data_IF_806027049488
#
_entry.id   IF_806027049488
#
_cell.length_a   1.000
_cell.length_b   1.000
_cell.length_c   1.000
_cell.angle_alpha   90.00
_cell.angle_beta   90.00
_cell.angle_gamma   90.00
#
_symmetry.space_group_name_H-M   'P 1'
#
loop_
_entity.id
_entity.type
_entity.pdbx_description
1 polymer ?
#
# COMPACT_ATOMS: atom_id res chain seq x y z
N UNK A 1 14.53 -12.57 -21.62
CA UNK A 1 13.99 -11.37 -21.12
C UNK A 1 12.97 -11.06 -20.95
N UNK A 2 12.08 -10.71 -20.33
CA UNK A 2 10.63 -9.89 -20.37
C UNK A 2 11.26 -8.19 -20.59
N UNK A 3 10.98 -7.81 -22.02
CA UNK A 3 10.91 -6.33 -22.27
C UNK A 3 9.80 -5.67 -21.22
N UNK A 4 10.24 -4.62 -20.53
CA UNK A 4 9.30 -3.87 -19.61
C UNK A 4 8.97 -2.21 -20.56
N UNK A 5 7.75 -2.55 -21.26
CA UNK A 5 6.87 -2.26 -21.79
C UNK A 5 5.91 -1.13 -21.28
N UNK A 6 5.36 0.36 -21.68
CA UNK A 6 4.93 1.03 -20.81
C UNK A 6 3.22 1.05 -21.03
N UNK A 7 2.13 1.24 -20.77
CA UNK A 7 0.68 0.96 -20.94
C UNK A 7 0.62 1.34 -22.62
N UNK A 8 0.86 2.55 -22.67
CA UNK A 8 1.07 3.48 -23.98
C UNK A 8 1.58 2.54 -25.10
N UNK A 9 2.55 1.93 -25.06
CA UNK A 9 3.23 1.68 -25.82
C UNK A 9 2.64 0.31 -26.45
N UNK A 10 2.05 -0.19 -25.11
CA UNK A 10 1.60 -1.46 -25.32
C UNK A 10 0.04 -1.81 -25.83
N UNK A 11 -0.35 -0.52 -26.07
CA UNK A 11 -1.76 -0.23 -26.64
C UNK A 11 -1.44 0.58 -28.18
N UNK A 12 -0.27 1.06 -27.90
CA UNK A 12 0.17 1.60 -29.78
C UNK A 12 -0.45 0.71 -30.60
N UNK A 13 -1.12 1.07 -31.65
CA UNK A 13 -0.98 -0.29 -32.83
C UNK A 13 -0.25 -0.56 -34.46
N UNK A 14 1.15 -0.06 -33.77
CA UNK A 14 1.98 -0.41 -34.90
C UNK A 14 2.83 -1.79 -34.55
N UNK A 15 2.22 -2.76 -33.45
CA UNK A 15 2.25 -4.14 -33.47
C UNK A 15 1.56 -4.46 -34.13
N UNK A 16 0.74 -4.38 -35.65
CA UNK A 16 0.48 -4.60 -36.74
C UNK A 16 1.01 -4.29 -37.86
N UNK A 17 1.93 -3.33 -37.88
CA UNK A 17 2.44 -2.94 -39.38
C UNK A 17 3.81 -3.93 -38.99
N UNK A 18 4.22 -4.83 -39.92
CA UNK A 18 5.36 -5.10 -40.38
C UNK A 18 6.03 -4.25 -41.06
N UNK A 19 6.73 -2.98 -40.54
CA UNK A 19 7.69 -2.10 -40.82
C UNK A 19 8.97 -3.33 -41.50
N UNK A 20 9.20 -3.06 -43.04
CA UNK A 20 10.32 -3.37 -43.19
C UNK A 20 11.87 -3.30 -42.75
N UNK A 21 12.81 -3.91 -42.54
CA UNK A 21 13.80 -3.17 -42.41
C UNK A 21 14.68 -1.98 -42.60
N UNK A 22 13.85 -1.69 -44.23
CA UNK A 22 14.19 -0.46 -44.25
C UNK A 22 13.63 0.88 -44.26
N UNK A 23 12.71 0.83 -42.97
CA UNK A 23 12.56 1.88 -42.19
C UNK A 23 13.07 2.00 -41.13
N UNK A 24 13.64 1.19 -40.48
CA UNK A 24 14.78 1.72 -39.53
C UNK A 24 16.66 1.99 -39.71
N UNK A 25 16.79 1.58 -40.87
CA UNK A 25 17.99 2.50 -41.78
C UNK A 25 17.98 4.02 -42.05
N UNK A 26 17.43 4.49 -41.88
CA UNK A 26 17.33 5.95 -42.29
C UNK A 26 18.51 6.90 -40.89
N UNK A 27 19.07 6.82 -39.89
CA UNK A 27 19.77 6.81 -38.80
C UNK A 27 20.60 6.40 -38.75
N UNK A 28 21.90 6.38 -39.30
CA UNK A 28 23.26 6.08 -39.19
C UNK A 28 23.64 6.70 -38.07
N UNK A 29 23.79 6.45 -36.73
CA UNK A 29 25.22 6.48 -35.89
C UNK A 29 25.54 5.26 -35.11
N UNK A 30 26.51 4.98 -35.00
CA UNK A 30 26.87 3.66 -34.34
C UNK A 30 26.56 3.75 -32.85
N UNK A 31 26.10 3.01 -32.62
CA UNK A 31 25.73 2.29 -31.39
C UNK A 31 27.17 1.97 -31.30
N UNK A 32 28.52 2.31 -30.58
CA UNK A 32 29.27 2.06 -29.47
C UNK A 32 28.67 1.89 -28.42
N UNK A 33 28.70 0.34 -28.34
CA UNK A 33 28.70 -0.24 -26.85
C UNK A 33 29.99 -0.01 -25.95
N UNK A 34 30.20 1.48 -25.64
CA UNK A 34 31.11 1.42 -24.74
C UNK A 34 30.61 0.99 -23.09
N UNK A 35 31.17 -0.12 -22.72
CA UNK A 35 30.96 -0.27 -21.05
C UNK A 35 31.74 0.55 -20.50
N UNK A 36 31.62 1.54 -20.04
CA UNK A 36 32.15 2.76 -19.47
C UNK A 36 31.82 2.58 -18.26
N UNK A 37 33.65 2.20 -17.18
CA UNK A 37 33.58 1.21 -16.07
C UNK A 37 32.91 2.90 -14.66
N UNK A 38 32.28 2.19 -13.93
CA UNK A 38 31.66 3.45 -12.91
C UNK A 38 32.45 4.02 -12.14
N UNK A 39 32.20 5.35 -12.54
CA UNK A 39 33.31 6.19 -11.73
C UNK A 39 32.39 5.61 -9.60
N UNK A 40 33.10 5.67 -9.27
CA UNK A 40 32.95 5.27 -7.93
C UNK A 40 32.42 6.98 -7.12
N UNK A 41 31.18 6.88 -6.79
CA UNK A 41 30.63 7.27 -5.88
C UNK A 41 29.36 7.70 -5.98
N UNK A 42 29.07 7.35 -6.97
CA UNK A 42 26.92 8.10 -6.78
C UNK A 42 26.24 6.45 -7.44
N UNK A 43 25.41 6.59 -6.07
CA UNK A 43 24.26 5.62 -6.33
C UNK A 43 23.03 6.02 -7.09
N UNK A 44 23.58 5.57 -8.53
CA UNK A 44 21.86 5.37 -9.40
C UNK A 44 21.30 4.21 -9.03
N UNK A 45 20.42 4.81 -8.58
CA UNK A 45 19.15 3.73 -8.15
C UNK A 45 18.71 3.92 -10.40
N UNK A 46 18.91 2.80 -10.58
CA UNK A 46 18.74 2.36 -12.00
C UNK A 46 16.79 2.45 -12.31
N UNK A 47 16.63 3.72 -12.61
CA UNK A 47 15.65 3.95 -13.00
C UNK A 47 14.68 3.34 -13.97
N UNK A 48 13.83 2.36 -13.75
CA UNK A 48 13.15 1.76 -14.51
C UNK A 48 12.01 1.93 -15.39
N UNK A 49 12.90 1.96 -16.69
CA UNK A 49 12.37 2.52 -18.21
C UNK A 49 11.99 1.91 -18.94
N UNK A 50 11.00 2.29 -19.97
CA UNK A 50 9.74 1.77 -20.89
C UNK A 50 11.21 1.64 -22.04
N UNK A 51 11.26 0.11 -22.41
CA UNK A 51 11.92 -0.14 -23.52
C UNK A 51 12.16 0.49 -24.91
N UNK A 52 10.37 0.81 -24.98
CA UNK A 52 9.88 1.46 -26.36
C UNK A 52 9.89 2.96 -26.50
N UNK A 53 9.76 3.41 -25.42
CA UNK A 53 9.32 5.26 -25.23
C UNK A 53 10.67 5.86 -24.52
N UNK A 54 11.58 5.08 -23.51
CA UNK A 54 12.35 5.59 -22.36
C UNK A 54 11.68 6.56 -21.40
N UNK A 55 10.61 6.50 -21.54
CA UNK A 55 9.73 6.83 -20.03
C UNK A 55 10.16 6.38 -19.13
N UNK A 56 10.17 6.98 -18.26
CA UNK A 56 10.32 6.24 -16.88
C UNK A 56 8.62 5.76 -16.25
N UNK A 57 8.91 4.64 -15.29
CA UNK A 57 8.09 3.42 -15.03
C UNK A 57 7.35 3.75 -13.66
N UNK A 58 7.97 5.06 -12.85
CA UNK A 58 7.76 5.49 -11.71
C UNK A 58 6.84 6.69 -11.78
N UNK A 59 5.96 6.88 -10.62
CA UNK A 59 4.64 8.03 -10.22
C UNK A 59 5.14 9.22 -9.47
N UNK A 60 5.64 10.16 -10.25
CA UNK A 60 6.45 11.08 -8.38
C UNK A 60 5.10 11.75 -7.85
N UNK A 61 3.91 11.41 -7.84
CA UNK A 61 2.36 11.59 -7.04
C UNK A 61 2.70 10.61 -5.66
N UNK A 62 3.44 9.54 -5.72
CA UNK A 62 3.36 8.41 -4.82
C UNK A 62 4.78 8.66 -3.95
N UNK A 63 5.95 9.40 -4.42
CA UNK A 63 6.92 10.02 -3.57
C UNK A 63 7.08 10.63 -2.25
N UNK A 64 5.56 11.48 -2.01
CA UNK A 64 5.40 12.17 -1.41
C UNK A 64 4.57 11.53 0.00
N UNK A 65 4.72 10.69 0.44
CA UNK A 65 4.17 9.98 1.57
C UNK A 65 4.63 9.99 3.30
N UNK A 66 6.45 10.01 3.07
CA UNK A 66 6.85 10.86 4.03
C UNK A 66 6.36 11.76 5.04
N UNK A 67 5.50 11.62 6.00
CA UNK A 67 4.96 12.88 6.97
C UNK A 67 5.97 13.68 6.92
N UNK A 68 7.41 13.41 6.79
CA UNK A 68 8.62 14.48 7.05
C UNK A 68 8.56 15.60 6.20
N UNK A 69 8.70 15.34 4.78
CA UNK A 69 8.94 15.82 3.78
C UNK A 69 7.51 17.22 3.13
N UNK A 70 6.87 16.96 3.76
CA UNK A 70 5.03 17.66 3.45
C UNK A 70 5.73 19.19 3.33
N UNK A 71 5.62 19.79 2.07
CA UNK A 71 5.47 21.07 2.71
C UNK A 71 4.59 21.90 3.18
N UNK A 72 5.08 22.75 3.91
CA UNK A 72 3.63 23.90 4.71
C UNK A 72 2.51 24.09 4.17
N UNK A 73 1.42 23.51 4.24
CA UNK A 73 -0.09 24.02 3.73
C UNK A 73 0.33 25.83 3.35
N UNK A 74 -0.16 26.03 2.45
CA UNK A 74 0.08 27.28 1.61
C UNK A 74 -1.79 27.60 1.88
N UNK A 75 -2.29 28.30 2.50
CA UNK A 75 -3.79 28.78 1.77
C UNK A 75 -5.05 28.25 2.66
N UNK A 76 -5.96 28.81 3.21
CA UNK A 76 -6.74 28.58 3.37
C UNK A 76 -8.18 27.85 4.54
N UNK A 77 -7.63 27.48 5.87
CA UNK A 77 -8.66 27.10 6.94
C UNK A 77 -8.06 26.54 8.01
N UNK A 78 -8.62 26.09 9.09
CA UNK A 78 -8.31 24.68 10.40
C UNK A 78 -8.58 23.70 9.74
N UNK A 79 -7.53 23.18 9.74
CA UNK A 79 -6.93 21.57 9.37
C UNK A 79 -8.39 20.46 9.68
N UNK A 80 -8.76 20.84 11.39
CA UNK A 80 -9.32 20.50 11.85
C UNK A 80 -10.82 20.08 11.25
N UNK A 81 -11.06 21.20 10.75
CA UNK A 81 -12.86 21.72 9.92
C UNK A 81 -12.55 21.21 8.89
N UNK A 82 -11.48 21.23 7.98
CA UNK A 82 -11.64 20.60 6.59
C UNK A 82 -11.65 19.12 6.98
N UNK A 83 -10.96 18.08 7.86
CA UNK A 83 -10.85 16.94 8.11
C UNK A 83 -12.17 16.83 8.48
N UNK A 84 -13.24 17.44 9.44
CA UNK A 84 -14.47 17.15 9.70
C UNK A 84 -15.83 17.48 8.40
N UNK A 85 -15.32 18.05 7.48
CA UNK A 85 -15.68 18.26 6.54
C UNK A 85 -15.89 16.81 5.66
N UNK A 86 -14.82 16.54 5.49
CA UNK A 86 -14.37 15.16 4.49
C UNK A 86 -15.08 13.72 5.21
N UNK A 87 -14.90 13.61 6.69
CA UNK A 87 -15.35 13.01 7.28
C UNK A 87 -17.16 12.95 6.92
N UNK A 88 -17.89 14.10 7.13
CA UNK A 88 -19.35 13.70 6.88
C UNK A 88 -19.39 13.75 5.56
N UNK A 89 -19.06 14.12 3.88
CA UNK A 89 -19.22 14.15 2.61
C UNK A 89 -18.46 12.37 2.82
N UNK A 90 -17.41 11.26 3.54
CA UNK A 90 -17.47 10.13 3.66
C UNK A 90 -18.92 9.33 3.72
N UNK A 91 -19.07 9.80 5.21
CA UNK A 91 -20.00 8.65 5.62
C UNK A 91 -21.54 9.13 4.65
N UNK A 92 -21.65 10.43 4.48
CA UNK A 92 -22.98 10.28 3.31
C UNK A 92 -22.44 9.40 2.13
N UNK A 93 -21.24 9.54 1.62
CA UNK A 93 -21.26 8.52 0.08
C UNK A 93 -21.39 7.31 0.30
N UNK A 94 -21.06 6.51 2.02
CA UNK A 94 -20.95 5.64 1.83
C UNK A 94 -22.52 5.14 3.01
N UNK A 95 -23.66 5.78 3.37
CA UNK A 95 -24.48 5.61 4.04
C UNK A 95 -24.23 5.33 5.21
N UNK A 96 -23.04 5.67 5.72
CA UNK A 96 -22.77 5.93 7.47
C UNK A 96 -23.70 7.01 7.79
N UNK A 97 -24.89 6.63 9.52
CA UNK A 97 -25.22 7.34 9.50
C UNK A 97 -24.45 8.30 10.98
N UNK A 98 -24.38 9.74 11.17
CA UNK A 98 -23.12 10.54 11.85
C UNK A 98 -24.59 10.84 12.91
N UNK A 99 -23.21 10.75 13.94
CA UNK A 99 -24.45 10.87 15.38
C UNK A 99 -23.78 11.49 16.47
N UNK A 100 -22.01 11.25 15.77
CA UNK A 100 -21.28 12.90 16.34
C UNK A 100 -21.62 14.18 16.20
N UNK A 101 -21.67 15.03 17.48
CA UNK A 101 -21.49 16.25 17.68
C UNK A 101 -20.15 16.77 17.07
N UNK A 102 -20.10 18.00 16.24
CA UNK A 102 -18.80 18.37 15.75
C UNK A 102 -17.99 18.60 17.15
N UNK A 103 -18.34 19.18 18.13
CA UNK A 103 -17.03 18.85 19.38
C UNK A 103 -16.55 18.04 20.01
N UNK A 104 -17.14 17.24 19.83
CA UNK A 104 -16.81 15.33 19.95
C UNK A 104 -15.79 14.85 19.21
N UNK A 105 -16.35 15.16 17.46
CA UNK A 105 -15.69 14.23 16.69
C UNK A 105 -14.06 15.52 16.49
N UNK A 106 -14.11 16.73 16.96
CA UNK A 106 -12.87 17.43 16.69
C UNK A 106 -12.23 17.35 17.88
N UNK A 107 -12.66 16.59 19.20
CA UNK A 107 -11.83 16.42 20.52
C UNK A 107 -11.21 14.93 20.32
N UNK A 108 -11.81 13.84 19.35
CA UNK A 108 -10.83 13.05 18.82
C UNK A 108 -10.01 13.33 18.03
N UNK A 109 -10.04 14.25 17.19
CA UNK A 109 -9.24 14.34 16.16
C UNK A 109 -7.83 15.27 16.65
N UNK A 110 -8.10 15.25 18.18
CA UNK A 110 -6.58 15.88 18.84
C UNK A 110 -6.11 14.61 20.20
N UNK A 111 -6.51 13.78 20.12
CA UNK A 111 -6.31 12.86 20.66
C UNK A 111 -5.50 11.74 20.37
N UNK A 112 -4.60 11.32 20.72
CA UNK A 112 -3.58 10.40 20.58
C UNK A 112 -4.15 9.07 19.51
N UNK A 113 -3.18 8.21 18.69
CA UNK A 113 -4.05 7.12 18.10
C UNK A 113 -4.06 5.96 18.73
N UNK A 114 -5.57 5.60 19.10
CA UNK A 114 -5.77 4.46 19.68
C UNK A 114 -4.99 3.04 19.38
N UNK A 115 -4.48 3.16 17.96
CA UNK A 115 -3.36 2.19 17.67
C UNK A 115 -1.83 2.00 17.99
N UNK A 116 -1.82 3.40 17.56
CA UNK A 116 0.14 3.07 17.43
C UNK A 116 0.42 4.18 18.67
N UNK A 117 -0.60 4.98 19.16
CA UNK A 117 -0.29 6.15 20.63
C UNK A 117 0.27 7.44 19.89
N UNK A 118 0.84 7.59 18.21
CA UNK A 118 1.24 8.62 17.63
C UNK A 118 0.00 10.20 17.73
N UNK A 119 0.47 11.27 18.67
CA UNK A 119 -0.48 12.27 19.16
C UNK A 119 0.18 13.28 18.04
N UNK A 120 -1.05 13.58 17.61
CA UNK A 120 -1.36 14.94 16.66
C UNK A 120 -0.31 15.73 16.79
N UNK A 121 -0.13 16.69 15.20
CA UNK A 121 1.03 17.69 15.21
C UNK A 121 0.12 18.63 14.95
N UNK A 122 -0.36 19.76 15.90
CA UNK A 122 -1.21 20.20 15.64
C UNK A 122 -0.42 22.11 15.44
N UNK A 123 0.82 21.93 15.21
CA UNK A 123 1.18 23.03 14.56
C UNK A 123 1.72 22.85 13.62
N UNK A 124 2.00 21.81 13.24
CA UNK A 124 2.52 21.84 11.44
C UNK A 124 0.75 21.05 10.88
N UNK A 125 -0.05 21.24 11.45
CA UNK A 125 -1.21 21.04 11.10
C UNK A 125 -2.04 20.13 10.85
N UNK A 126 -1.27 18.49 11.56
CA UNK A 126 -1.33 17.13 11.14
C UNK A 126 -2.55 16.62 12.68
N UNK A 127 -3.15 16.15 12.36
CA UNK A 127 -4.33 15.71 12.80
C UNK A 127 -4.65 14.63 13.26
N UNK A 128 -5.25 13.56 13.99
CA UNK A 128 -5.47 11.97 14.18
C UNK A 128 -6.83 12.36 13.37
N UNK A 129 -7.11 11.09 12.55
CA UNK A 129 -8.64 11.03 12.29
C UNK A 129 -9.28 10.34 12.96
N UNK A 130 -10.64 9.78 12.92
CA UNK A 130 -11.52 8.84 13.59
C UNK A 130 -11.78 7.81 12.98
N UNK A 131 -11.32 6.88 13.51
CA UNK A 131 -11.61 5.11 12.74
C UNK A 131 -12.66 4.98 13.32
N UNK A 132 -13.84 3.95 12.88
CA UNK A 132 -15.04 2.93 13.32
C UNK A 132 -14.45 1.91 13.99
N UNK A 133 -14.81 1.54 15.16
CA UNK A 133 -14.61 0.35 15.39
C UNK A 133 -15.75 -0.89 15.33
N UNK A 134 -16.31 -0.84 14.46
CA UNK A 134 -17.47 -2.25 14.30
C UNK A 134 -18.25 -2.65 15.81
N UNK A 135 -18.18 -1.66 16.40
CA UNK A 135 -19.05 -2.33 17.47
C UNK A 135 -20.56 -1.65 17.28
N UNK A 136 -21.17 -2.74 16.40
CA UNK A 136 -22.69 -2.68 16.12
C UNK A 136 -23.39 -3.82 15.90
N UNK A 137 -23.48 -4.30 16.94
CA UNK A 137 -24.21 -6.17 17.01
C UNK A 137 -23.58 -7.30 16.38
N UNK A 138 -22.66 -7.11 15.83
CA UNK A 138 -22.12 -8.40 14.55
C UNK A 138 -23.10 -8.06 13.35
N UNK A 139 -23.56 -6.87 13.12
CA UNK A 139 -23.90 -6.52 11.55
C UNK A 139 -22.50 -6.56 10.51
N UNK A 140 -22.63 -6.97 9.45
CA UNK A 140 -21.80 -6.72 8.60
C UNK A 140 -21.57 -5.87 8.01
N UNK A 141 -21.45 -4.50 8.76
CA UNK A 141 -20.99 -2.84 8.33
C UNK A 141 -19.86 -2.57 9.62
N UNK A 142 -19.35 -1.19 8.93
CA UNK A 142 -18.94 -0.51 10.25
C UNK A 142 -19.44 0.33 11.39
N UNK A 143 -20.65 0.25 10.65
CA UNK A 143 -21.18 0.81 12.08
C UNK A 143 -21.56 2.18 11.87
N UNK A 144 -22.24 3.62 12.33
CA UNK A 144 -22.24 4.81 12.90
C UNK A 144 -21.44 5.46 13.23
N UNK A 145 -21.07 6.81 12.63
CA UNK A 145 -19.90 7.21 13.43
C UNK A 145 -20.60 8.24 14.38
N UNK A 146 -20.61 7.31 15.98
CA UNK A 146 -21.02 7.47 17.06
C UNK A 146 -19.53 7.47 18.29
N UNK A 147 -20.08 7.73 19.62
CA UNK A 147 -18.94 7.95 20.62
C UNK A 147 -18.62 6.49 20.90
N UNK A 148 -19.57 5.58 20.97
CA UNK A 148 -19.37 3.89 21.36
C UNK A 148 -18.41 3.43 20.38
N UNK A 149 -18.80 4.03 18.66
CA UNK A 149 -17.86 3.24 17.77
C UNK A 149 -16.91 3.75 17.29
N UNK A 150 -16.33 4.65 17.72
CA UNK A 150 -15.44 5.62 16.70
C UNK A 150 -14.46 5.71 18.31
N UNK A 151 -13.10 6.21 17.78
CA UNK A 151 -11.79 6.29 18.55
C UNK A 151 -10.86 7.34 17.08
N UNK A 152 -10.18 7.81 18.41
CA UNK A 152 -8.71 8.75 17.92
C UNK A 152 -8.02 7.76 17.03
N UNK A 153 -7.58 7.77 15.72
CA UNK A 153 -6.67 6.79 14.93
C UNK A 153 -5.88 7.70 14.07
N UNK A 154 -4.86 7.59 13.76
CA UNK A 154 -3.57 8.18 12.65
C UNK A 154 -4.42 7.73 11.12
N UNK A 155 -4.05 8.36 10.53
CA UNK A 155 -4.48 8.07 8.96
C UNK A 155 -3.78 6.56 8.13
N UNK A 156 -2.04 6.29 9.10
CA UNK A 156 -1.82 5.00 8.79
C UNK A 156 -2.58 4.12 9.02
N UNK A 157 -2.76 3.92 10.25
CA UNK A 157 -3.15 2.74 11.20
C UNK A 157 -4.72 2.59 10.32
N UNK A 158 -5.34 3.89 10.33
CA UNK A 158 -6.93 3.51 10.00
C UNK A 158 -6.81 2.84 8.63
N UNK A 159 -6.22 3.32 7.85
CA UNK A 159 -5.96 2.36 6.38
C UNK A 159 -5.80 1.16 6.82
N UNK A 160 -4.79 0.90 7.91
CA UNK A 160 -4.34 -0.63 8.18
C UNK A 160 -5.08 -1.70 8.96
N UNK A 161 -5.93 -0.83 9.32
CA UNK A 161 -7.33 -1.08 10.62
C UNK A 161 -8.42 -1.84 9.39
N UNK A 162 -8.72 -1.05 7.82
CA UNK A 162 -9.39 -1.07 7.14
C UNK A 162 -10.98 -1.40 7.76
N UNK A 163 -11.37 -2.61 8.20
CA UNK A 163 -12.64 -3.73 8.59
C UNK A 163 -12.24 -3.84 9.51
N UNK A 164 -11.14 -4.27 10.17
CA UNK A 164 -11.17 -5.03 11.72
C UNK A 164 -11.45 -4.50 12.80
N UNK A 165 -11.43 -5.44 13.47
CA UNK A 165 -11.85 -5.03 15.01
C UNK A 165 -10.29 -4.28 15.28
N UNK A 166 -10.24 -3.49 16.42
CA UNK A 166 -9.10 -3.02 17.32
C UNK A 166 -8.09 -4.32 17.52
N UNK A 167 -8.66 -5.16 18.23
CA UNK A 167 -8.24 -6.31 18.65
C UNK A 167 -7.48 -7.70 17.43
N UNK A 168 -8.21 -7.43 16.54
CA UNK A 168 -8.03 -8.07 15.11
C UNK A 168 -6.47 -7.40 14.90
N UNK A 169 -6.93 -5.99 14.26
CA UNK A 169 -5.95 -5.42 13.86
C UNK A 169 -4.41 -5.88 14.50
N UNK A 170 -4.86 -4.95 16.09
CA UNK A 170 -3.47 -5.47 16.80
C UNK A 170 -2.70 -6.87 16.97
N UNK A 171 -3.57 -8.05 16.30
CA UNK A 171 -2.91 -9.94 16.48
C UNK A 171 -2.13 -9.17 15.16
N UNK A 172 -2.65 -9.14 14.24
CA UNK A 172 -2.21 -9.12 12.64
C UNK A 172 -0.82 -8.37 12.62
N UNK A 173 -0.68 -7.05 13.55
CA UNK A 173 0.34 -6.20 13.86
C UNK A 173 1.25 -7.10 14.60
N UNK A 174 1.35 -7.73 15.64
CA UNK A 174 1.77 -8.49 16.40
C UNK A 174 2.79 -9.86 15.59
N UNK A 175 1.77 -10.73 14.95
CA UNK A 175 2.32 -11.90 14.05
C UNK A 175 3.29 -11.03 12.85
N UNK A 176 2.82 -10.56 12.14
CA UNK A 176 3.58 -9.34 10.81
C UNK A 176 4.90 -8.85 11.96
N UNK A 177 5.09 -8.34 12.96
CA UNK A 177 6.23 -7.96 13.47
C UNK A 177 6.85 -9.13 13.95
N UNK A 178 6.16 -9.92 14.98
CA UNK A 178 7.07 -11.22 15.15
C UNK A 178 8.16 -12.11 13.85
N UNK A 179 7.24 -12.30 12.66
CA UNK A 179 7.23 -13.02 11.96
C UNK A 179 8.57 -12.23 10.99
N UNK A 180 8.61 -11.00 10.45
CA UNK A 180 9.67 -9.93 10.41
C UNK A 180 10.68 -9.59 10.86
N UNK A 181 10.98 -10.42 12.51
CA UNK A 181 12.12 -10.29 13.40
C UNK A 181 12.66 -9.14 14.23
N UNK A 182 11.00 -8.53 13.92
CA UNK A 182 10.72 -6.99 14.62
C UNK A 182 10.61 -7.05 16.59
N UNK A 183 10.79 -8.44 16.87
CA UNK A 183 10.38 -9.15 18.12
C UNK A 183 9.44 -10.37 18.75
N UNK A 184 9.83 -10.37 20.17
CA UNK A 184 8.25 -11.60 20.01
C UNK A 184 7.21 -11.33 20.65
N UNK A 185 5.83 -11.35 19.55
CA UNK A 185 4.55 -10.53 20.20
C UNK A 185 3.78 -11.40 19.72
N UNK A 186 4.22 -12.85 19.48
CA UNK A 186 2.78 -14.19 19.27
C UNK A 186 2.67 -14.49 17.99
N UNK A 187 1.95 -15.43 17.74
CA UNK A 187 1.69 -15.94 16.31
C UNK A 187 0.11 -16.32 16.24
N UNK A 188 -0.46 -15.39 15.23
CA UNK A 188 -1.91 -15.24 15.02
C UNK A 188 -2.50 -15.87 13.68
N UNK A 189 -1.92 -16.62 12.61
CA UNK A 189 -2.05 -17.27 11.93
C UNK A 189 -3.76 -17.18 11.27
N UNK A 190 -4.23 -17.48 12.61
CA UNK A 190 -5.90 -17.62 12.18
C UNK A 190 -6.42 -16.10 11.65
N UNK A 191 -5.79 -15.01 12.26
CA UNK A 191 -6.10 -13.65 11.15
C UNK A 191 -6.17 -13.72 10.11
N UNK A 192 -5.57 -14.42 9.65
CA UNK A 192 -5.12 -14.13 7.59
C UNK A 192 -6.20 -15.20 7.42
N UNK A 193 -6.87 -14.79 6.52
CA UNK A 193 -7.83 -15.03 6.06
C UNK A 193 -7.67 -16.01 4.33
N UNK A 194 -8.38 -16.95 4.15
CA UNK A 194 -8.22 -17.93 3.29
C UNK A 194 -8.55 -17.30 2.03
N UNK A 195 -7.72 -16.92 0.93
CA UNK A 195 -8.29 -16.67 -0.48
C UNK A 195 -8.38 -17.77 -1.35
N UNK A 196 -9.43 -18.28 -1.88
CA UNK A 196 -9.86 -19.66 -2.51
C UNK A 196 -9.66 -19.28 -4.19
N UNK A 197 -10.00 -17.77 -4.40
CA UNK A 197 -9.65 -17.21 -6.17
C UNK A 197 -8.31 -17.01 -6.20
N UNK A 198 -7.68 -18.46 -7.21
CA UNK A 198 -6.48 -18.09 -7.94
C UNK A 198 -6.54 -16.98 -8.93
N UNK A 199 -5.21 -16.25 -8.47
CA UNK A 199 -5.22 -14.78 -9.53
C UNK A 199 -3.87 -14.68 -10.96
N UNK A 200 -4.52 -14.47 -12.10
CA UNK A 200 -4.25 -14.69 -12.96
C UNK A 200 -3.12 -13.46 -13.24
N UNK A 201 -2.39 -13.10 -14.09
CA UNK A 201 -1.39 -11.89 -14.63
C UNK A 201 -2.56 -11.17 -15.12
N UNK A 202 -3.76 -11.18 -15.99
CA UNK A 202 -4.65 -10.61 -16.44
C UNK A 202 -5.09 -9.43 -15.05
N UNK A 203 -5.12 -10.13 -14.12
CA UNK A 203 -6.00 -9.53 -12.79
C UNK A 203 -4.92 -8.07 -12.49
N UNK A 204 -4.11 -8.36 -12.77
CA UNK A 204 -2.78 -6.75 -12.32
C UNK A 204 -2.66 -5.89 -13.37
N UNK A 205 -3.06 -5.86 -14.84
CA UNK A 205 -3.41 -5.10 -16.06
C UNK A 205 -4.53 -3.93 -15.91
N UNK A 206 -4.56 -3.21 -14.66
CA UNK A 206 -5.37 -2.29 -14.51
C UNK A 206 -4.64 -0.87 -14.38
N UNK A 207 -5.16 0.16 -14.15
CA UNK A 207 -4.73 1.76 -13.92
C UNK A 207 -3.68 2.31 -14.70
N UNK A 208 -3.16 2.05 -15.73
CA UNK A 208 -1.75 2.71 -16.28
C UNK A 208 -0.84 1.09 -15.62
N UNK A 209 -0.82 0.47 -14.93
CA UNK A 209 -0.44 -0.96 -14.36
C UNK A 209 0.26 -1.65 -15.84
N UNK A 210 1.78 -2.07 -15.65
CA UNK A 210 1.98 -3.31 -16.88
C UNK A 210 3.01 -4.52 -15.88
N UNK A 211 2.76 -5.66 -16.51
CA UNK A 211 3.30 -6.97 -16.18
C UNK A 211 4.65 -6.99 -17.13
N UNK A 212 6.05 -7.35 -16.87
CA UNK A 212 7.15 -7.58 -17.43
C UNK A 212 7.79 -9.10 -16.71
N UNK A 213 6.65 -10.35 -16.37
CA UNK A 213 6.94 -11.48 -15.96
C UNK A 213 6.24 -12.53 -16.65
N UNK A 214 7.55 -13.65 -17.15
CA UNK A 214 6.70 -14.80 -17.65
C UNK A 214 6.03 -15.42 -16.91
N UNK A 215 5.27 -16.39 -17.60
CA UNK A 215 4.18 -17.30 -16.19
C UNK A 215 4.44 -17.98 -15.55
N UNK A 216 5.81 -18.76 -15.81
CA UNK A 216 6.81 -19.16 -15.23
C UNK A 216 7.06 -18.25 -13.81
N UNK A 217 8.23 -17.62 -14.03
CA UNK A 217 7.94 -16.36 -13.00
C UNK A 217 7.09 -15.74 -11.92
N UNK A 218 5.85 -15.77 -12.52
CA UNK A 218 4.55 -15.39 -12.41
C UNK A 218 4.25 -16.46 -10.67
N UNK A 219 4.16 -17.89 -11.41
CA UNK A 219 3.76 -19.00 -11.28
C UNK A 219 4.28 -18.73 -9.26
N UNK A 220 6.24 -19.04 -9.75
CA UNK A 220 6.93 -19.00 -8.96
C UNK A 220 7.10 -18.18 -7.76
N UNK A 221 6.67 -17.02 -7.58
CA UNK A 221 6.27 -15.54 -7.15
C UNK A 221 5.25 -16.15 -6.19
N UNK A 222 4.08 -16.34 -6.76
CA UNK A 222 2.70 -16.87 -5.83
C UNK A 222 2.56 -18.18 -5.24
N UNK A 223 4.05 -18.99 -5.78
CA UNK A 223 3.75 -19.87 -4.76
C UNK A 223 4.73 -20.23 -3.78
N UNK A 224 5.45 -19.00 -3.47
CA UNK A 224 6.30 -18.40 -2.29
C UNK A 224 5.15 -18.43 -0.61
N UNK A 225 5.57 -18.33 0.56
CA UNK A 225 4.77 -17.95 1.42
C UNK A 225 4.76 -16.31 1.31
N UNK A 226 3.74 -15.87 1.91
CA UNK A 226 3.41 -14.33 2.27
C UNK A 226 4.87 -13.72 2.67
N UNK A 227 5.34 -12.16 1.85
CA UNK A 227 6.35 -11.94 2.47
C UNK A 227 6.28 -11.92 3.50
N UNK A 228 4.97 -10.83 4.28
CA UNK A 228 4.84 -10.15 5.18
C UNK A 228 4.47 -10.80 6.09
N UNK A 229 3.83 -12.25 6.70
CA UNK A 229 3.38 -12.91 7.35
C UNK A 229 3.40 -14.40 7.57
N UNK A 230 4.14 -14.93 6.44
CA UNK A 230 4.41 -16.45 6.35
C UNK A 230 3.65 -17.08 5.65
N UNK A 231 2.25 -16.79 5.69
CA UNK A 231 1.15 -17.55 4.88
C UNK A 231 1.84 -18.03 3.60
N UNK A 232 1.85 -19.64 3.96
CA UNK A 232 1.76 -20.55 2.99
C UNK A 232 1.11 -20.50 2.01
N UNK A 233 1.29 -20.52 0.18
CA UNK A 233 -0.10 -20.90 -0.51
C UNK A 233 -0.28 -22.41 -0.09
N UNK A 234 -1.59 -23.09 -0.30
CA UNK A 234 -2.23 -24.06 -0.47
C UNK A 234 -3.41 -24.03 -0.99
N UNK A 235 -3.08 -25.41 -2.27
CA UNK A 235 -3.70 -25.56 -3.61
C UNK A 235 -5.30 -25.72 -3.22
N UNK A 236 -5.91 -25.49 -3.85
CA UNK A 236 -7.80 -25.57 -3.33
C UNK A 236 -8.08 -24.39 -1.84
N UNK A 237 -7.17 -24.23 -1.41
CA UNK A 237 -7.52 -23.43 -0.11
C UNK A 237 -7.10 -22.03 0.09
N UNK A 238 -5.87 -21.69 -0.43
CA UNK A 238 -4.51 -20.27 -0.19
C UNK A 238 -4.46 -20.27 -1.13
N UNK A 239 -4.57 -19.20 -2.19
CA UNK A 239 -3.53 -18.78 -2.99
C UNK A 239 -2.95 -17.27 -2.84
N UNK A 240 -1.63 -16.66 -2.63
CA UNK A 240 -1.43 -15.30 -2.74
C UNK A 240 -1.50 -15.01 -3.84
N UNK A 241 -1.15 -13.52 -4.01
CA UNK A 241 -0.92 -12.59 -5.33
C UNK A 241 0.21 -11.95 -4.85
N UNK A 242 0.59 -11.02 -6.10
CA UNK A 242 1.56 -10.13 -5.50
C UNK A 242 1.00 -8.53 -5.06
N UNK A 243 2.18 -8.69 -4.34
CA UNK A 243 2.10 -7.15 -3.86
C UNK A 243 3.32 -6.56 -4.37
N UNK A 244 3.19 -5.26 -4.58
CA UNK A 244 4.07 -4.12 -5.11
C UNK A 244 4.96 -3.79 -3.98
N UNK A 245 6.13 -3.37 -3.87
CA UNK A 245 7.17 -3.45 -2.70
C UNK A 245 6.99 -2.12 -2.53
N UNK A 246 7.08 -1.32 -3.85
CA UNK A 246 7.14 0.31 -3.52
C UNK A 246 6.06 0.59 -5.38
N UNK A 247 5.17 1.31 -3.94
CA UNK A 247 3.61 1.22 -4.97
C UNK A 247 3.54 2.55 -6.15
N UNK A 248 4.62 3.35 -6.14
CA UNK A 248 4.72 4.45 -7.32
C UNK A 248 4.98 3.37 -8.63
N UNK A 249 5.94 2.97 -8.26
CA UNK A 249 6.76 1.68 -9.16
C UNK A 249 5.24 0.99 -10.04
N UNK A 250 4.94 1.36 -11.42
CA UNK A 250 3.56 0.65 -11.80
C UNK A 250 4.24 -0.29 -12.78
N UNK A 251 5.03 -1.36 -13.27
CA UNK A 251 5.71 -2.39 -13.72
C UNK A 251 5.64 -3.30 -12.44
N UNK A 252 4.93 -4.61 -12.62
CA UNK A 252 5.39 -6.22 -12.27
C UNK A 252 6.53 -6.88 -12.75
N UNK A 253 7.37 -7.10 -12.48
CA UNK A 253 9.06 -7.21 -12.58
C UNK A 253 9.17 -8.40 -11.19
N UNK A 254 9.93 -9.28 -11.56
CA UNK A 254 10.56 -9.76 -10.48
C UNK A 254 11.43 -9.06 -9.13
N UNK A 255 11.86 -8.14 -9.53
CA UNK A 255 11.99 -7.36 -8.48
C UNK A 255 11.19 -6.22 -7.75
N UNK A 256 10.46 -6.01 -8.49
CA UNK A 256 9.08 -4.61 -7.97
C UNK A 256 7.96 -5.51 -7.21
N UNK A 257 8.30 -6.72 -7.23
CA UNK A 257 6.57 -7.55 -6.48
C UNK A 257 7.32 -8.83 -5.43
N UNK A 258 6.28 -8.68 -4.64
CA UNK A 258 6.56 -10.07 -3.71
C UNK A 258 5.14 -11.10 -3.81
N UNK A 259 5.51 -11.97 -3.27
CA UNK A 259 3.96 -13.39 -2.60
C UNK A 259 3.62 -12.22 -1.87
N UNK A 260 2.24 -11.91 -1.82
CA UNK A 260 1.35 -11.66 -0.38
C UNK A 260 -0.29 -11.97 -0.50
N UNK A 261 -0.52 -12.13 0.90
CA UNK A 261 -1.86 -13.24 1.28
C UNK A 261 -2.32 -11.75 1.23
N UNK A 262 -3.52 -11.98 1.05
CA UNK A 262 -4.96 -10.95 0.66
C UNK A 262 -5.08 -9.94 2.06
N UNK A 263 -4.94 -10.93 3.05
CA UNK A 263 -5.11 -9.52 4.06
C UNK A 263 -4.26 -8.79 4.65
N UNK A 264 -2.77 -8.99 4.61
CA UNK A 264 -1.50 -8.41 4.11
C UNK A 264 -1.49 -7.01 3.27
N UNK A 265 -1.59 -7.64 1.74
CA UNK A 265 -2.06 -6.48 0.86
C UNK A 265 -2.90 -5.29 0.72
N UNK A 266 -4.32 -5.88 1.74
CA UNK A 266 -4.96 -4.64 2.12
C UNK A 266 -4.61 -3.99 3.03
N UNK A 267 -4.05 -4.48 4.35
CA UNK A 267 -3.48 -3.55 5.25
C UNK A 267 -2.16 -2.89 4.77
N UNK A 268 -1.80 -3.52 4.45
CA UNK A 268 -0.44 -2.13 3.35
C UNK A 268 -1.13 -1.45 2.74
N UNK A 269 -1.94 -1.77 2.02
CA UNK A 269 -2.68 -1.04 0.47
C UNK A 269 -1.91 0.15 -0.29
N UNK A 270 -1.56 1.62 0.51
CA UNK A 270 -1.21 2.04 -0.56
C UNK A 270 0.79 2.59 0.22
N UNK A 271 1.11 2.02 1.63
CA UNK A 271 1.63 2.60 2.32
C UNK A 271 3.23 2.34 1.47
N UNK A 272 4.69 2.42 1.79
CA UNK A 272 5.78 1.46 2.02
C UNK A 272 5.98 0.67 2.17
N UNK A 273 6.68 -0.34 2.02
CA UNK A 273 6.99 -1.61 2.85
C UNK A 273 7.71 -1.19 4.26
N UNK A 274 8.07 -0.50 4.22
CA UNK A 274 8.95 0.58 5.43
C UNK A 274 8.07 0.53 6.34
N UNK A 275 6.87 1.56 6.58
CA UNK A 275 6.25 2.53 6.84
C UNK A 275 4.99 1.49 7.73
N UNK A 276 4.99 0.49 6.34
CA UNK A 276 3.66 -0.64 6.88
C UNK A 276 4.76 -1.72 8.01
N UNK A 277 5.53 -2.23 7.85
CA UNK A 277 6.67 -3.00 8.92
C UNK A 277 6.55 -1.99 9.88
N UNK A 278 7.01 -1.05 10.58
CA UNK A 278 7.71 -0.20 11.39
C UNK A 278 5.71 0.31 12.15
N UNK A 279 4.89 0.55 11.08
CA UNK A 279 3.71 0.92 11.91
C UNK A 279 3.31 -0.75 12.82
N UNK A 280 3.64 -1.92 12.15
CA UNK A 280 2.82 -2.81 12.79
C UNK A 280 4.21 -3.50 14.46
N UNK A 281 5.11 -3.20 14.29
CA UNK A 281 5.85 -2.74 15.34
C UNK A 281 5.28 -2.00 16.21
N UNK A 282 5.12 -0.81 15.88
CA UNK A 282 4.67 0.26 16.82
C UNK A 282 3.63 -0.07 17.80
N UNK A 283 2.34 -0.62 16.79
CA UNK A 283 1.24 -1.44 17.42
C UNK A 283 1.09 -2.64 18.15
N UNK A 284 2.47 -3.83 17.25
CA UNK A 284 2.81 -4.76 18.53
C UNK A 284 3.00 -4.53 19.98
N UNK A 285 4.00 -3.32 19.96
CA UNK A 285 4.95 -2.67 21.43
C UNK A 285 4.27 -2.53 22.18
N UNK A 286 2.86 -1.74 21.31
CA UNK A 286 2.20 -0.66 22.22
C UNK A 286 0.76 -1.57 22.83
N UNK A 287 0.52 -2.43 22.45
CA UNK A 287 -0.68 -3.63 22.27
C UNK A 287 0.20 -4.37 23.59
N UNK A 288 1.47 -4.76 23.58
CA UNK A 288 1.99 -5.17 24.66
C UNK A 288 1.78 -4.84 25.98
N UNK A 289 2.48 -3.32 25.97
CA UNK A 289 2.23 -2.38 27.71
C UNK A 289 1.13 -2.55 27.85
N UNK A 290 0.09 -2.82 27.03
CA UNK A 290 -1.53 -2.38 27.71
C UNK A 290 -1.99 -3.06 28.15
N UNK A 291 -1.54 -4.52 28.42
CA UNK A 291 -1.70 -6.11 28.73
C UNK A 291 -0.98 -6.04 30.43
N UNK A 292 -0.42 -5.06 31.16
CA UNK A 292 -0.04 -5.49 32.31
C UNK A 292 -0.42 -3.88 33.39
#
# INVERSE_FOLDING_TARGET
MVEVICKDCRRSRDASRQGSLASFLGRAAPASFSHGEAKAGEGSADVLCCSRCLRPMQMDRFQSMDTEKRPAAAKGGCPLAAQLKRYKQAAVQTGAAWELTDSQALAMMREPCVLCGKAPDLVRGIVSGITRLRQNGGVRSMGPFSIANTASCCAACNVMKGIHTLDAIREICKHIASHQGCGSFGSFPERFVDNTSRRSKSCYLADNKTIALTDAEFKAIVEQPCHYCGKAPEKGKHYNGLDRVENSVRVYTINTVVSCCGTCNMAKGKHTTELFLEKCKEIAERAGSESV
#
